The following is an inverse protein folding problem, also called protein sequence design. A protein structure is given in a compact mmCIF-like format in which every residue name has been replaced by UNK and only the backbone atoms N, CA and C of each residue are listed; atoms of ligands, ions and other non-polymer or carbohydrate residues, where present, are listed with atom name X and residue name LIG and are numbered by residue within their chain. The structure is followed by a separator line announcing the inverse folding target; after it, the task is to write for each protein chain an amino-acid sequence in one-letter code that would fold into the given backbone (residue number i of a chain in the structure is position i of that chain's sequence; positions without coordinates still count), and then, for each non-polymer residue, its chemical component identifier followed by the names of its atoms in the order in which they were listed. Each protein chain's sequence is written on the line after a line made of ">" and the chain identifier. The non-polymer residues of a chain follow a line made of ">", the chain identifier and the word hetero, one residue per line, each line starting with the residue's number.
data_IF_317560711811
#
_entry.id   IF_317560711811
#
_cell.length_a   1.000
_cell.length_b   1.000
_cell.length_c   1.000
_cell.angle_alpha   90.00
_cell.angle_beta   90.00
_cell.angle_gamma   90.00
#
_symmetry.space_group_name_H-M   'P 1'
#
loop_
_entity.id
_entity.type
_entity.pdbx_description
1 polymer ?
#
# COMPACT_ATOMS: atom_id res chain seq x y z
N UNK A 1 -60.05 -3.30 -64.07
CA UNK A 1 -59.28 -1.82 -63.88
C UNK A 1 -60.14 -1.03 -63.81
N UNK A 2 -59.81 -0.37 -62.51
CA UNK A 2 -59.04 -0.17 -61.60
C UNK A 2 -58.82 -0.32 -60.15
N UNK A 3 -57.53 -0.26 -59.55
CA UNK A 3 -57.40 -0.80 -58.54
C UNK A 3 -57.83 0.55 -57.18
N UNK A 4 -58.50 -0.15 -56.25
CA UNK A 4 -58.87 0.74 -55.30
C UNK A 4 -57.31 0.99 -54.20
N UNK A 5 -56.37 1.42 -54.08
CA UNK A 5 -55.48 1.07 -53.28
C UNK A 5 -55.86 2.45 -51.55
N UNK A 6 -55.12 1.49 -50.74
CA UNK A 6 -54.65 2.16 -49.47
C UNK A 6 -55.33 2.82 -48.11
N UNK A 7 -55.40 2.09 -47.07
CA UNK A 7 -55.36 2.76 -45.92
C UNK A 7 -54.56 1.59 -45.06
N UNK A 8 -52.92 1.74 -44.47
CA UNK A 8 -52.62 1.07 -43.33
C UNK A 8 -53.33 2.19 -41.73
N UNK A 9 -53.79 1.47 -41.41
CA UNK A 9 -54.33 1.30 -40.01
C UNK A 9 -52.84 1.57 -38.66
N UNK A 10 -52.38 3.05 -39.12
CA UNK A 10 -51.24 2.85 -37.99
C UNK A 10 -51.88 3.30 -36.62
N UNK A 11 -51.69 1.85 -35.67
CA UNK A 11 -51.54 1.35 -34.00
C UNK A 11 -50.54 2.09 -33.62
N UNK A 12 -50.82 3.61 -32.55
CA UNK A 12 -49.52 4.13 -32.40
C UNK A 12 -50.02 3.52 -30.67
N UNK A 13 -49.00 2.52 -30.11
CA UNK A 13 -48.83 2.12 -28.94
C UNK A 13 -47.97 2.90 -27.95
N UNK A 14 -48.39 3.24 -26.88
CA UNK A 14 -47.81 4.09 -26.14
C UNK A 14 -47.03 3.54 -24.94
N UNK A 15 -45.64 4.54 -24.80
CA UNK A 15 -44.21 4.69 -23.45
C UNK A 15 -44.33 2.83 -22.84
N UNK A 16 -43.25 3.13 -22.93
CA UNK A 16 -42.73 2.07 -21.82
C UNK A 16 -40.89 2.59 -21.35
N UNK A 17 -40.56 3.78 -21.08
CA UNK A 17 -39.60 3.90 -20.45
C UNK A 17 -38.92 3.12 -19.21
N UNK A 18 -38.90 1.64 -19.75
CA UNK A 18 -38.77 0.70 -18.43
C UNK A 18 -37.32 0.15 -18.79
N UNK A 19 -37.03 0.25 -19.94
CA UNK A 19 -35.38 -0.76 -20.63
C UNK A 19 -33.99 0.16 -19.85
N UNK A 20 -33.97 1.14 -19.01
CA UNK A 20 -32.70 1.68 -18.74
C UNK A 20 -32.17 1.08 -17.84
N UNK A 21 -32.98 0.05 -17.51
CA UNK A 21 -32.34 -0.91 -15.87
C UNK A 21 -31.94 -2.17 -16.07
N UNK A 22 -31.24 -2.52 -17.57
CA UNK A 22 -30.56 -3.70 -17.70
C UNK A 22 -29.18 -3.51 -18.19
N UNK A 23 -28.72 -2.60 -18.09
CA UNK A 23 -27.27 -2.33 -18.09
C UNK A 23 -26.34 -1.94 -16.71
N UNK A 24 -25.87 -2.98 -16.53
CA UNK A 24 -24.76 -3.23 -15.17
C UNK A 24 -24.63 -3.80 -14.25
N UNK A 25 -24.03 -4.85 -14.97
CA UNK A 25 -23.64 -6.44 -14.09
C UNK A 25 -22.41 -6.18 -14.16
N UNK A 26 -21.70 -5.06 -13.14
CA UNK A 26 -20.61 -4.91 -13.31
C UNK A 26 -19.73 -5.84 -12.08
N UNK A 27 -18.82 -6.83 -12.74
CA UNK A 27 -18.00 -7.78 -12.69
C UNK A 27 -17.15 -7.03 -11.41
N UNK A 28 -17.38 -7.25 -9.94
CA UNK A 28 -16.37 -6.71 -9.00
C UNK A 28 -15.22 -8.33 -9.08
N UNK A 29 -14.85 -8.22 -9.56
CA UNK A 29 -13.27 -8.89 -9.04
C UNK A 29 -12.49 -8.96 -8.11
N UNK A 30 -12.43 -8.54 -6.84
CA UNK A 30 -11.44 -7.80 -5.88
C UNK A 30 -10.18 -8.44 -6.20
N UNK A 31 -9.32 -7.56 -6.71
CA UNK A 31 -7.75 -7.84 -6.97
C UNK A 31 -7.50 -8.09 -5.62
N UNK A 32 -7.20 -8.99 -4.79
CA UNK A 32 -6.27 -9.59 -3.79
C UNK A 32 -4.81 -9.29 -4.31
N UNK A 33 -4.53 -8.38 -4.30
CA UNK A 33 -2.84 -8.36 -3.85
C UNK A 33 -2.64 -8.95 -2.66
N UNK A 34 -1.52 -10.15 -3.69
CA UNK A 34 -0.56 -10.60 -2.20
C UNK A 34 -0.14 -9.88 -1.65
N UNK A 35 -0.40 -9.69 -0.45
CA UNK A 35 0.69 -8.66 0.93
C UNK A 35 1.79 -9.39 0.84
N UNK A 36 2.55 -8.58 0.31
CA UNK A 36 3.97 -9.21 0.41
C UNK A 36 4.46 -9.27 2.01
N UNK A 37 4.77 -10.50 2.14
CA UNK A 37 5.07 -10.82 3.66
C UNK A 37 6.27 -9.91 4.09
N UNK A 38 5.60 -9.00 5.31
CA UNK A 38 6.65 -8.16 5.53
C UNK A 38 7.67 -8.82 6.38
N UNK A 39 8.78 -9.04 5.95
CA UNK A 39 10.28 -9.19 6.12
C UNK A 39 10.70 -7.77 6.22
N UNK A 40 11.81 -7.78 7.25
CA UNK A 40 12.98 -7.09 7.85
C UNK A 40 14.03 -6.98 6.45
N UNK A 41 14.67 -5.93 5.59
CA UNK A 41 15.35 -5.86 4.80
C UNK A 41 16.78 -5.64 5.09
N UNK A 42 17.76 -5.92 4.76
CA UNK A 42 19.17 -5.92 4.82
C UNK A 42 19.57 -5.06 4.07
N UNK A 43 20.38 -4.18 3.87
CA UNK A 43 20.87 -3.53 3.23
C UNK A 43 22.46 -2.87 4.08
N UNK A 44 23.45 -2.49 2.74
CA UNK A 44 24.77 -2.42 3.20
C UNK A 44 25.09 -1.19 2.71
N UNK A 45 24.26 0.25 3.33
CA UNK A 45 24.92 1.99 3.19
C UNK A 45 26.02 2.24 3.82
N UNK A 46 26.73 3.12 3.22
CA UNK A 46 27.85 3.64 3.97
C UNK A 46 29.07 2.81 4.16
N UNK A 47 29.09 1.65 3.61
CA UNK A 47 29.66 -0.02 4.63
C UNK A 47 29.52 -0.37 6.12
N UNK A 48 28.13 -0.13 6.63
CA UNK A 48 27.47 -0.47 7.39
C UNK A 48 26.71 -1.65 7.42
N UNK A 49 26.08 -2.39 8.37
CA UNK A 49 24.72 -3.50 8.19
C UNK A 49 23.50 -2.65 8.66
N UNK A 50 22.40 -2.56 7.76
CA UNK A 50 21.28 -2.03 8.13
C UNK A 50 20.17 -2.86 8.13
N UNK A 51 19.34 -3.26 9.16
CA UNK A 51 18.48 -4.07 8.98
C UNK A 51 17.02 -3.62 9.70
N UNK A 52 15.77 -2.98 8.36
CA UNK A 52 15.00 -2.57 8.68
C UNK A 52 13.62 -3.05 8.12
N UNK A 53 13.03 -2.16 8.28
CA UNK A 53 11.38 -2.48 8.03
C UNK A 53 10.20 -2.74 8.86
N UNK A 54 9.04 -3.13 8.29
CA UNK A 54 8.16 -3.39 9.40
C UNK A 54 8.07 -5.10 9.24
N UNK A 55 7.49 -5.55 10.19
CA UNK A 55 7.51 -6.95 10.09
C UNK A 55 6.73 -7.51 11.77
N UNK A 56 5.29 -8.31 11.23
CA UNK A 56 4.47 -8.64 12.65
C UNK A 56 3.69 -7.59 13.34
N UNK A 57 3.58 -6.28 12.75
CA UNK A 57 3.22 -5.39 13.89
C UNK A 57 4.10 -4.73 14.27
N UNK A 58 5.79 -4.93 13.60
CA UNK A 58 6.54 -3.94 14.56
C UNK A 58 7.39 -3.53 13.72
N UNK A 59 7.73 -2.10 13.91
CA UNK A 59 8.64 -1.77 12.59
C UNK A 59 10.22 -1.51 13.80
N UNK A 60 11.29 -1.95 12.61
CA UNK A 60 12.50 -1.68 13.17
C UNK A 60 13.87 -1.07 12.18
N UNK A 61 14.60 -0.71 13.10
CA UNK A 61 15.85 0.40 12.44
C UNK A 61 17.18 -0.63 13.57
N UNK A 62 18.22 -1.04 12.44
CA UNK A 62 19.28 -1.62 14.08
C UNK A 62 20.23 -1.29 12.39
N UNK A 63 21.19 -0.62 12.69
CA UNK A 63 22.40 -0.06 11.89
C UNK A 63 23.41 -0.29 12.75
N UNK A 64 24.26 -0.78 12.15
CA UNK A 64 25.70 -1.07 12.99
C UNK A 64 27.04 -0.42 11.70
N UNK A 65 27.96 -0.13 12.27
CA UNK A 65 29.08 0.34 11.22
C UNK A 65 30.19 0.12 11.64
N UNK A 66 31.26 -0.28 11.12
CA UNK A 66 32.39 -0.79 11.77
C UNK A 66 33.30 0.12 12.26
N UNK A 67 33.34 1.62 11.26
CA UNK A 67 34.61 2.50 11.77
C UNK A 67 33.97 3.76 12.58
N UNK A 68 32.44 4.41 12.59
CA UNK A 68 31.73 5.54 12.80
C UNK A 68 30.89 5.29 13.93
N UNK A 69 30.25 6.12 14.49
CA UNK A 69 29.61 6.30 15.65
C UNK A 69 28.10 6.53 15.02
N UNK A 70 27.32 5.85 15.33
CA UNK A 70 25.56 6.24 14.57
C UNK A 70 24.82 5.94 15.45
N UNK A 71 23.72 5.69 14.47
CA UNK A 71 21.94 5.45 15.81
C UNK A 71 21.10 5.15 14.91
N UNK A 72 20.50 4.39 15.10
CA UNK A 72 19.32 3.92 14.79
C UNK A 72 18.02 5.01 15.35
N UNK A 73 17.03 5.14 14.10
CA UNK A 73 15.53 5.77 14.31
C UNK A 73 14.13 4.95 13.87
N UNK A 74 13.20 4.86 14.61
CA UNK A 74 11.64 4.30 13.56
C UNK A 74 10.70 6.13 13.87
N UNK A 75 9.84 5.99 12.93
CA UNK A 75 8.73 6.62 13.10
C UNK A 75 7.57 5.93 12.62
N UNK A 76 6.76 5.79 13.68
CA UNK A 76 5.25 5.33 14.17
C UNK A 76 4.51 6.05 14.14
N UNK A 77 4.51 7.64 13.57
CA UNK A 77 3.87 8.70 14.10
C UNK A 77 4.31 9.84 15.50
N UNK A 78 5.25 8.83 15.85
CA UNK A 78 6.05 9.47 16.87
C UNK A 78 7.77 8.88 16.29
N UNK A 79 8.21 9.63 17.03
CA UNK A 79 10.16 9.57 16.85
C UNK A 79 10.85 8.34 18.19
N UNK A 80 11.04 7.37 17.64
CA UNK A 80 12.01 6.39 18.67
C UNK A 80 13.26 6.10 17.90
N UNK A 81 14.29 6.87 18.52
CA UNK A 81 15.71 7.07 18.63
C UNK A 81 16.25 6.21 19.78
N UNK A 82 17.47 5.35 19.38
CA UNK A 82 18.57 5.01 19.70
C UNK A 82 19.36 6.32 20.17
N UNK A 83 19.96 5.53 21.27
CA UNK A 83 21.34 6.56 21.72
C UNK A 83 22.27 6.34 20.64
N UNK A 84 23.60 7.28 20.62
CA UNK A 84 24.57 6.95 19.76
C UNK A 84 25.43 5.61 20.22
N UNK A 85 25.83 4.75 19.87
CA UNK A 85 26.42 3.62 19.30
C UNK A 85 27.87 3.72 18.69
N UNK A 86 29.20 3.20 19.16
CA UNK A 86 30.15 3.18 18.94
C UNK A 86 30.03 2.40 17.54
N UNK A 87 31.52 2.60 16.99
CA UNK A 87 32.02 1.27 16.17
C UNK A 87 31.71 0.15 16.31
N UNK A 88 30.92 -1.26 15.73
CA UNK A 88 30.44 -2.28 15.82
C UNK A 88 29.70 -2.73 16.75
N UNK A 89 29.28 -1.63 17.10
CA UNK A 89 28.11 -1.98 18.24
C UNK A 89 26.70 -1.32 17.65
N UNK A 90 25.65 -2.63 17.22
CA UNK A 90 24.40 -2.14 16.33
C UNK A 90 23.26 -1.00 17.63
N UNK A 91 23.20 -0.14 16.17
CA UNK A 91 22.14 0.74 17.08
C UNK A 91 21.21 0.56 16.72
N UNK A 92 19.87 -0.30 17.58
CA UNK A 92 18.34 -1.00 17.40
C UNK A 92 17.72 -0.36 17.90
N UNK A 93 16.80 0.31 17.44
CA UNK A 93 15.29 0.87 18.04
C UNK A 93 14.11 -0.19 17.57
N UNK A 94 12.99 -0.20 18.19
CA UNK A 94 11.94 -0.59 17.61
C UNK A 94 10.94 -0.35 17.92
N UNK A 95 9.14 0.03 17.68
CA UNK A 95 8.44 0.37 17.94
C UNK A 95 7.07 -0.29 17.40
N UNK A 96 5.75 -0.56 17.68
CA UNK A 96 4.85 -1.18 17.42
C UNK A 96 3.87 -0.39 15.71
N UNK A 97 4.01 -1.19 15.03
CA UNK A 97 3.64 -0.74 13.64
C UNK A 97 2.28 -0.41 13.58
N UNK A 98 1.83 0.99 12.91
CA UNK A 98 0.48 1.10 12.85
C UNK A 98 -0.11 0.50 11.99
N UNK A 99 -1.30 -0.08 12.05
CA UNK A 99 -2.37 -0.89 10.98
C UNK A 99 -2.38 0.47 9.74
N UNK A 100 -2.31 -0.48 8.40
CA UNK A 100 -2.72 0.06 7.41
C UNK A 100 -1.97 1.51 7.31
N UNK A 101 -0.83 1.59 7.77
CA UNK A 101 0.07 2.85 7.58
C UNK A 101 1.69 2.62 7.37
N UNK A 102 2.44 2.89 6.37
CA UNK A 102 3.48 2.80 6.19
C UNK A 102 4.63 3.92 7.55
N UNK A 103 5.09 3.00 8.18
CA UNK A 103 6.05 3.58 9.26
C UNK A 103 7.65 3.30 8.65
N UNK A 104 8.43 4.52 9.12
CA UNK A 104 9.31 4.45 8.36
C UNK A 104 10.48 4.66 9.71
N UNK A 105 12.02 3.90 8.86
CA UNK A 105 12.72 3.56 9.73
C UNK A 105 14.14 3.96 9.18
N UNK A 106 15.37 4.63 9.75
CA UNK A 106 16.49 5.41 9.35
C UNK A 106 17.19 5.27 10.54
N UNK A 107 18.38 5.23 9.70
CA UNK A 107 19.96 5.42 10.39
C UNK A 107 20.73 6.89 10.06
N UNK A 108 21.23 7.49 11.39
CA UNK A 108 22.30 8.36 11.30
C UNK A 108 23.71 8.04 11.55
N UNK A 109 24.21 9.06 11.32
CA UNK A 109 25.68 8.62 11.65
C UNK A 109 25.77 10.27 12.78
N UNK A 110 26.87 9.85 14.15
CA UNK A 110 26.90 10.63 15.17
C UNK A 110 28.57 11.25 14.94
#
# INVERSE_FOLDING_TARGET
>A
MPLSLTSPSFSRAPGSRRSFVAALALAGTMLVAPAAAAAYTTAYPEGGTWYYGVSNGTVLSSYNHPSRSHRASVDNGRIHRSACKGRNVPASVSAPARPFIVDRAYYAFC
#
